data_IF_724313017883
#
_entry.id   IF_724313017883
#
_cell.length_a   1.000
_cell.length_b   1.000
_cell.length_c   1.000
_cell.angle_alpha   90.00
_cell.angle_beta   90.00
_cell.angle_gamma   90.00
#
_symmetry.space_group_name_H-M   'P 1'
#
loop_
_entity.id
_entity.type
_entity.pdbx_description
1 polymer ?
#
# COMPACT_ATOMS: atom_id res chain seq x y z
N UNK A 1 -35.57 72.31 21.62
CA UNK A 1 -35.93 70.96 20.49
C UNK A 1 -35.55 69.69 20.92
N UNK A 2 -34.65 69.45 22.07
CA UNK A 2 -34.45 68.00 22.95
C UNK A 2 -36.18 67.64 23.66
N UNK A 3 -36.54 68.73 24.03
CA UNK A 3 -38.26 68.40 25.02
C UNK A 3 -39.35 68.10 24.15
N UNK A 4 -39.05 68.50 22.47
CA UNK A 4 -39.97 68.45 21.95
C UNK A 4 -40.05 67.32 21.34
N UNK A 5 -38.78 66.56 20.85
CA UNK A 5 -38.87 65.19 20.66
C UNK A 5 -39.14 63.96 21.97
N UNK A 6 -38.97 64.20 23.07
CA UNK A 6 -39.50 63.95 24.46
C UNK A 6 -40.50 63.35 24.43
N UNK A 7 -41.58 64.61 24.25
CA UNK A 7 -42.57 64.76 24.03
C UNK A 7 -43.54 64.08 22.88
N UNK A 8 -42.70 63.45 21.78
CA UNK A 8 -42.97 63.30 20.31
C UNK A 8 -43.09 61.63 21.07
N UNK A 9 -41.90 61.13 21.05
CA UNK A 9 -41.90 59.79 22.09
C UNK A 9 -42.52 59.50 22.75
N UNK A 10 -43.47 60.16 24.21
CA UNK A 10 -44.17 60.11 24.66
C UNK A 10 -45.65 59.77 24.52
N UNK A 11 -45.95 60.41 23.03
CA UNK A 11 -47.35 60.85 22.43
C UNK A 11 -47.61 59.40 21.66
N UNK A 12 -46.39 59.09 20.65
CA UNK A 12 -46.23 57.70 20.09
C UNK A 12 -45.63 56.82 20.90
N UNK A 13 -46.55 56.13 21.82
CA UNK A 13 -45.60 55.17 22.80
C UNK A 13 -45.64 53.96 22.08
N UNK A 14 -46.12 53.15 21.16
CA UNK A 14 -45.85 52.01 20.39
C UNK A 14 -44.92 51.70 19.76
N UNK A 15 -44.99 52.97 18.46
CA UNK A 15 -43.91 53.06 17.44
C UNK A 15 -42.65 52.96 17.92
N UNK A 16 -42.67 53.90 19.47
CA UNK A 16 -41.53 54.58 20.20
C UNK A 16 -40.38 53.25 21.19
N UNK A 17 -41.65 52.49 21.31
CA UNK A 17 -41.35 50.77 21.84
C UNK A 17 -40.65 50.08 20.84
N UNK A 18 -41.17 49.78 19.82
CA UNK A 18 -41.21 49.31 18.85
C UNK A 18 -39.21 49.45 18.29
N UNK A 19 -39.34 51.09 18.06
CA UNK A 19 -38.08 51.34 18.02
C UNK A 19 -36.54 50.84 18.63
N UNK A 20 -36.85 51.57 20.06
CA UNK A 20 -36.10 51.04 21.02
C UNK A 20 -35.47 50.08 21.46
N UNK A 21 -36.96 49.07 21.20
CA UNK A 21 -36.42 47.62 21.36
C UNK A 21 -36.00 46.96 20.10
N UNK A 22 -36.02 47.75 18.94
CA UNK A 22 -35.00 46.89 17.80
C UNK A 22 -33.67 47.52 17.80
N UNK A 23 -33.71 48.69 18.87
CA UNK A 23 -32.24 49.50 18.63
C UNK A 23 -31.30 48.33 19.89
N UNK A 24 -32.12 48.17 20.94
CA UNK A 24 -31.61 47.42 21.65
C UNK A 24 -31.32 45.72 21.09
N UNK A 25 -31.89 44.92 20.31
CA UNK A 25 -31.80 43.92 20.13
C UNK A 25 -30.70 44.63 19.08
N UNK A 26 -30.30 44.63 18.14
CA UNK A 26 -28.97 45.37 17.14
C UNK A 26 -27.69 45.46 18.32
N UNK A 27 -28.11 46.20 19.40
CA UNK A 27 -27.03 46.52 20.35
C UNK A 27 -26.41 45.53 21.47
N UNK A 28 -27.31 44.51 21.21
CA UNK A 28 -27.21 43.24 21.94
C UNK A 28 -26.52 41.84 21.10
N UNK A 29 -27.43 41.80 20.07
CA UNK A 29 -27.50 40.91 19.17
C UNK A 29 -25.49 41.16 18.50
N UNK A 30 -25.18 42.06 18.20
CA UNK A 30 -24.30 42.28 17.26
C UNK A 30 -22.89 42.15 17.93
N UNK A 31 -22.53 43.31 19.41
CA UNK A 31 -21.67 42.64 20.07
C UNK A 31 -21.36 41.23 20.62
N UNK A 32 -22.51 40.65 20.98
CA UNK A 32 -22.31 39.27 21.29
C UNK A 32 -22.54 38.16 19.67
N UNK A 33 -22.65 38.41 19.12
CA UNK A 33 -21.86 38.09 17.25
C UNK A 33 -20.69 38.03 17.28
N UNK A 34 -20.31 38.88 17.25
CA UNK A 34 -18.53 39.25 17.57
C UNK A 34 -17.77 38.56 18.09
N UNK A 35 -18.68 38.36 19.64
CA UNK A 35 -17.98 38.28 21.05
C UNK A 35 -17.53 36.83 20.79
N UNK A 36 -19.10 35.91 20.14
CA UNK A 36 -18.98 34.54 19.68
C UNK A 36 -17.93 33.85 18.81
N UNK A 37 -17.81 34.99 17.86
CA UNK A 37 -16.62 35.03 16.48
C UNK A 37 -15.37 35.06 16.85
N UNK A 38 -14.77 35.63 18.02
CA UNK A 38 -13.98 35.85 18.24
C UNK A 38 -13.50 34.85 19.01
N UNK A 39 -14.54 34.19 20.36
CA UNK A 39 -13.99 32.86 20.74
C UNK A 39 -13.99 31.84 20.06
N UNK A 40 -14.15 31.55 19.11
CA UNK A 40 -14.24 30.55 17.76
C UNK A 40 -13.01 30.66 17.16
N UNK A 41 -12.34 32.06 16.78
CA UNK A 41 -11.18 32.18 16.40
C UNK A 41 -10.47 31.77 17.32
N UNK A 42 -10.22 32.17 18.53
CA UNK A 42 -9.02 31.53 19.49
C UNK A 42 -9.70 30.30 20.22
N UNK A 43 -10.09 29.89 19.93
CA UNK A 43 -10.65 28.42 20.01
C UNK A 43 -10.18 27.58 18.89
N UNK A 44 -10.20 27.74 17.84
CA UNK A 44 -9.42 27.31 16.32
C UNK A 44 -7.61 27.94 16.85
N UNK A 45 -7.28 28.56 16.84
CA UNK A 45 -5.84 29.54 16.96
C UNK A 45 -5.33 28.10 18.19
N UNK A 46 -5.75 28.04 19.46
CA UNK A 46 -5.30 28.01 20.27
C UNK A 46 -5.46 25.93 19.74
N UNK A 47 -6.37 25.70 19.29
CA UNK A 47 -6.41 24.26 18.96
C UNK A 47 -5.40 24.17 17.89
N UNK A 48 -5.19 24.84 16.84
CA UNK A 48 -3.87 24.39 15.81
C UNK A 48 -2.73 24.54 16.43
N UNK A 49 -2.16 25.59 17.73
CA UNK A 49 -1.44 25.31 18.28
C UNK A 49 -0.76 24.56 19.30
N UNK A 50 -1.84 23.68 19.73
CA UNK A 50 -1.67 22.83 20.58
C UNK A 50 -1.66 21.72 20.14
N UNK A 51 -2.27 21.14 18.73
CA UNK A 51 -2.56 20.32 18.28
C UNK A 51 -1.78 19.90 16.83
N UNK A 52 -1.42 20.95 16.25
CA UNK A 52 -0.71 21.39 14.95
C UNK A 52 0.90 21.46 15.13
N UNK A 53 1.45 21.09 16.40
CA UNK A 53 2.80 21.49 16.75
C UNK A 53 3.03 19.87 16.30
N UNK A 54 4.22 19.47 15.66
CA UNK A 54 4.59 18.04 15.38
C UNK A 54 5.42 17.74 16.02
N UNK A 55 5.55 15.65 16.36
CA UNK A 55 6.78 15.25 17.11
C UNK A 55 8.29 16.16 16.39
N UNK A 56 8.24 17.10 15.22
CA UNK A 56 9.28 17.64 15.09
C UNK A 56 9.25 19.20 15.09
N UNK A 57 9.94 19.81 15.28
CA UNK A 57 10.10 21.43 15.53
C UNK A 57 10.43 22.02 13.98
N UNK A 58 11.57 21.44 13.95
CA UNK A 58 12.96 21.98 12.51
C UNK A 58 12.66 20.68 11.77
N UNK A 59 12.14 21.00 10.38
CA UNK A 59 12.07 19.89 9.34
C UNK A 59 13.49 20.83 8.56
N UNK A 60 15.02 19.88 8.32
CA UNK A 60 16.09 20.06 7.54
C UNK A 60 16.38 19.55 6.80
N UNK A 61 16.28 20.29 5.35
CA UNK A 61 16.34 19.66 3.98
C UNK A 61 17.73 20.27 3.59
N UNK A 62 17.62 20.04 2.04
CA UNK A 62 18.68 20.56 1.38
C UNK A 62 18.33 21.37 0.44
N UNK A 63 19.37 22.73 0.18
CA UNK A 63 18.47 24.10 -0.53
C UNK A 63 17.91 23.35 -1.52
N UNK A 64 18.40 22.58 -2.07
CA UNK A 64 18.36 21.97 -4.22
C UNK A 64 16.49 21.35 -3.78
N UNK A 65 16.26 21.22 -2.49
CA UNK A 65 14.64 19.97 -2.35
C UNK A 65 13.85 21.23 -2.84
N UNK A 66 13.64 22.33 -2.35
CA UNK A 66 12.83 23.01 -2.26
C UNK A 66 12.10 23.05 -3.73
N UNK A 67 10.86 23.06 -4.13
CA UNK A 67 10.24 22.86 -5.36
C UNK A 67 9.81 24.57 -5.39
N UNK A 68 9.50 25.09 -6.25
CA UNK A 68 9.41 26.26 -6.54
C UNK A 68 7.41 26.45 -5.75
N UNK A 69 6.46 25.00 -5.71
CA UNK A 69 5.45 25.61 -4.99
C UNK A 69 5.90 25.42 -4.04
N UNK A 70 6.26 24.63 -3.56
CA UNK A 70 6.97 25.11 -1.91
C UNK A 70 7.31 26.18 -1.65
N UNK A 71 8.16 27.00 -2.53
CA UNK A 71 8.63 28.65 -2.20
C UNK A 71 7.56 29.17 -2.14
N UNK A 72 6.69 29.49 -3.29
CA UNK A 72 5.43 30.38 -3.15
C UNK A 72 4.58 30.06 -2.44
N UNK A 73 3.97 29.10 -1.74
CA UNK A 73 3.24 29.06 -0.95
C UNK A 73 3.54 29.06 0.46
N UNK A 74 5.05 28.89 0.63
CA UNK A 74 5.56 28.60 1.83
C UNK A 74 4.89 27.78 2.67
N UNK A 75 4.53 25.89 2.25
CA UNK A 75 4.72 25.23 2.97
C UNK A 75 5.09 23.73 1.78
N UNK A 76 5.48 22.55 2.94
CA UNK A 76 6.21 21.36 2.48
C UNK A 76 4.54 20.33 2.71
N UNK A 77 5.03 19.54 1.10
CA UNK A 77 4.31 18.52 0.87
C UNK A 77 4.08 17.82 2.28
N UNK A 78 2.94 17.09 2.64
CA UNK A 78 2.10 16.37 3.49
C UNK A 78 3.09 14.66 3.03
N UNK A 79 3.78 14.02 4.29
CA UNK A 79 4.25 13.06 3.77
C UNK A 79 5.29 12.71 2.97
N UNK A 80 6.58 13.80 2.86
CA UNK A 80 6.92 14.03 2.16
C UNK A 80 8.46 12.74 1.98
N UNK A 81 8.51 12.08 2.45
CA UNK A 81 9.51 11.26 2.94
C UNK A 81 8.77 10.28 1.79
N UNK A 82 8.15 9.90 0.92
CA UNK A 82 7.76 9.40 -0.09
C UNK A 82 8.83 9.71 -1.57
N UNK A 83 9.45 10.77 -1.28
CA UNK A 83 10.73 11.08 -2.21
C UNK A 83 12.14 10.73 -1.90
N UNK A 84 12.54 9.80 -2.94
CA UNK A 84 13.66 9.21 -2.56
C UNK A 84 15.05 10.17 -2.64
N UNK A 85 15.06 11.15 -3.43
CA UNK A 85 15.92 11.92 -3.32
C UNK A 85 16.42 13.23 -2.64
N UNK A 86 17.85 13.01 -2.33
CA UNK A 86 18.21 13.71 -1.47
C UNK A 86 18.57 13.77 0.22
N UNK A 87 18.76 14.95 0.63
CA UNK A 87 19.14 14.34 2.05
C UNK A 87 20.24 15.54 2.75
N UNK A 88 20.30 15.73 3.71
CA UNK A 88 21.58 16.31 3.96
C UNK A 88 22.74 14.99 4.52
N UNK A 89 23.76 16.02 4.38
CA UNK A 89 25.12 14.61 4.73
C UNK A 89 24.96 14.25 6.28
N UNK A 90 25.71 13.09 6.60
CA UNK A 90 25.99 12.88 7.87
C UNK A 90 27.08 13.73 9.04
N UNK A 91 27.66 14.52 8.11
CA UNK A 91 28.42 15.47 8.36
C UNK A 91 27.74 16.57 9.21
N UNK A 92 26.86 17.04 8.39
CA UNK A 92 25.97 18.41 8.04
C UNK A 92 24.83 17.95 9.81
N UNK A 93 24.62 16.88 9.28
CA UNK A 93 23.53 16.21 10.81
C UNK A 93 24.21 16.10 12.67
N UNK A 94 25.66 15.62 12.41
CA UNK A 94 26.33 15.82 13.45
C UNK A 94 27.04 17.22 13.83
N UNK A 95 26.98 18.24 12.62
CA UNK A 95 26.89 19.52 13.37
C UNK A 95 25.85 20.25 13.98
N UNK A 96 24.59 19.41 13.26
CA UNK A 96 23.52 20.26 13.82
C UNK A 96 23.25 20.02 15.38
N UNK A 97 23.40 17.81 15.38
CA UNK A 97 23.30 17.55 16.77
C UNK A 97 24.08 18.55 17.84
N UNK A 98 25.41 19.12 17.74
CA UNK A 98 26.17 20.01 18.72
C UNK A 98 25.99 20.84 19.11
N UNK A 99 24.99 21.44 18.27
CA UNK A 99 24.24 22.46 18.91
C UNK A 99 23.48 22.18 20.57
N UNK A 100 24.05 23.38 21.85
CA UNK A 100 23.16 23.07 22.92
C UNK A 100 21.81 23.55 22.94
N UNK A 101 21.49 24.26 21.89
CA UNK A 101 20.13 25.13 22.06
C UNK A 101 18.74 23.54 20.86
N UNK A 102 19.60 22.33 20.79
CA UNK A 102 18.70 20.86 19.81
C UNK A 102 19.14 19.60 20.85
N UNK A 103 17.72 19.97 21.73
CA UNK A 103 17.69 18.93 22.46
C UNK A 103 17.64 17.39 21.61
N UNK A 104 17.04 16.88 20.68
CA UNK A 104 17.26 16.01 19.92
C UNK A 104 17.27 15.95 18.38
N UNK A 105 18.32 15.47 17.87
CA UNK A 105 18.16 15.39 16.09
C UNK A 105 17.71 14.09 15.49
N UNK A 106 16.76 14.05 15.35
CA UNK A 106 16.56 12.28 14.73
C UNK A 106 16.70 12.40 13.05
N UNK A 107 17.84 11.77 12.56
CA UNK A 107 17.78 12.18 11.13
C UNK A 107 17.02 10.76 10.29
N UNK A 108 16.25 10.93 9.47
CA UNK A 108 15.56 10.30 8.69
C UNK A 108 15.73 9.86 7.17
N UNK A 109 15.85 9.04 6.47
CA UNK A 109 16.48 8.87 4.85
C UNK A 109 15.23 7.76 4.85
N UNK A 110 14.77 8.54 3.65
CA UNK A 110 14.07 7.81 2.39
C UNK A 110 14.91 6.71 1.13
N UNK A 111 14.46 5.26 1.53
CA UNK A 111 15.22 4.27 0.79
C UNK A 111 14.59 4.15 -0.58
N UNK A 112 13.47 4.02 -0.44
CA UNK A 112 12.50 4.29 -1.62
C UNK A 112 11.40 3.05 -1.43
N UNK A 113 10.85 2.48 -2.55
CA UNK A 113 9.77 1.54 -2.09
C UNK A 113 10.49 -0.19 -2.63
N UNK A 114 10.47 -0.79 -1.83
CA UNK A 114 11.10 -2.04 -1.59
C UNK A 114 9.65 -3.51 -1.35
N UNK A 115 9.91 -4.46 -1.80
CA UNK A 115 8.95 -5.46 -2.03
C UNK A 115 9.63 -6.70 -1.22
N UNK A 116 8.36 -7.61 -0.53
CA UNK A 116 8.74 -8.24 0.30
C UNK A 116 9.10 -9.98 -0.38
N UNK A 117 9.26 -10.62 0.34
CA UNK A 117 9.13 -12.10 -0.10
C UNK A 117 7.85 -12.09 -0.52
N UNK A 118 7.67 -13.04 -1.84
CA UNK A 118 6.18 -13.17 -2.67
C UNK A 118 5.79 -14.71 -1.99
N UNK A 119 4.61 -14.75 -1.67
CA UNK A 119 4.53 -16.39 -0.97
C UNK A 119 3.16 -17.12 -2.71
N UNK A 120 3.09 -17.85 -2.42
CA UNK A 120 1.86 -19.02 -3.34
C UNK A 120 0.46 -18.88 -2.67
N UNK A 121 -0.61 -19.76 -3.52
CA UNK A 121 -1.65 -19.27 -2.84
C UNK A 121 -1.69 -21.22 -3.98
N UNK A 122 -1.78 -22.27 -3.11
CA UNK A 122 -2.00 -23.59 -3.25
C UNK A 122 -3.54 -23.90 -3.98
N UNK A 123 -3.77 -24.50 -5.01
CA UNK A 123 -5.11 -24.43 -5.60
C UNK A 123 -5.71 -26.12 -4.91
N UNK A 124 -6.97 -26.14 -5.08
CA UNK A 124 -7.26 -27.56 -4.46
C UNK A 124 -7.21 -28.75 -5.53
N UNK A 125 -7.08 -29.70 -4.74
CA UNK A 125 -7.24 -30.84 -5.66
C UNK A 125 -8.33 -31.50 -5.70
N UNK A 126 -9.46 -31.42 -7.14
CA UNK A 126 -10.64 -31.46 -7.00
C UNK A 126 -11.28 -33.07 -7.58
N UNK A 127 -12.02 -33.83 -7.35
CA UNK A 127 -12.25 -34.75 -8.01
C UNK A 127 -12.90 -34.78 -9.34
N UNK A 128 -12.41 -33.83 -10.25
CA UNK A 128 -13.33 -33.59 -11.62
C UNK A 128 -11.79 -33.08 -12.02
N UNK A 129 -11.32 -33.31 -13.64
CA UNK A 129 -10.72 -32.21 -14.25
C UNK A 129 -11.12 -30.91 -14.43
N UNK A 130 -10.28 -30.10 -13.88
CA UNK A 130 -11.01 -28.67 -14.04
C UNK A 130 -9.83 -28.02 -14.33
N UNK A 131 -10.56 -26.61 -14.73
CA UNK A 131 -9.76 -25.57 -15.22
C UNK A 131 -10.02 -24.20 -14.59
N UNK A 132 -8.74 -23.53 -13.62
CA UNK A 132 -8.95 -22.69 -12.86
C UNK A 132 -8.34 -21.77 -13.60
N UNK A 133 -9.49 -20.31 -13.60
CA UNK A 133 -8.76 -18.97 -14.12
C UNK A 133 -8.71 -18.01 -12.63
N UNK A 134 -8.32 -17.69 -12.62
CA UNK A 134 -7.91 -16.64 -11.48
C UNK A 134 -7.57 -15.15 -12.06
N UNK A 135 -7.38 -14.00 -11.07
CA UNK A 135 -6.96 -12.71 -11.04
C UNK A 135 -6.56 -11.99 -9.83
N UNK A 136 -6.01 -11.53 -9.75
CA UNK A 136 -5.57 -10.51 -8.65
C UNK A 136 -6.36 -9.01 -8.88
N UNK A 137 -6.56 -8.58 -7.67
CA UNK A 137 -7.22 -7.20 -7.85
C UNK A 137 -6.81 -6.60 -6.36
N UNK A 138 -6.48 -5.31 -6.60
CA UNK A 138 -6.40 -4.40 -5.05
C UNK A 138 -7.17 -3.24 -5.32
N UNK A 139 -7.85 -2.46 -4.19
CA UNK A 139 -8.83 -1.46 -4.15
C UNK A 139 -8.27 -0.09 -3.46
N UNK A 140 -8.43 0.83 -3.79
CA UNK A 140 -7.82 2.03 -2.88
C UNK A 140 -8.92 2.94 -2.32
N UNK A 141 -9.90 1.46 -2.07
CA UNK A 141 -11.33 1.91 -1.09
C UNK A 141 -12.34 2.71 -2.22
N UNK A 142 -12.11 3.40 -3.35
CA UNK A 142 -13.22 3.99 -4.35
C UNK A 142 -13.07 2.75 -5.44
N UNK A 143 -11.97 2.41 -6.52
CA UNK A 143 -12.36 1.60 -7.58
C UNK A 143 -11.27 0.45 -7.12
N UNK A 144 -11.68 -0.43 -8.05
CA UNK A 144 -11.02 -1.97 -7.88
C UNK A 144 -10.23 -1.56 -8.96
N UNK A 145 -9.37 -2.57 -8.91
CA UNK A 145 -7.71 -2.54 -10.26
C UNK A 145 -7.47 -3.95 -10.36
N UNK A 146 -7.17 -4.54 -11.47
CA UNK A 146 -6.64 -5.25 -12.02
C UNK A 146 -5.09 -5.55 -11.55
N UNK A 147 -4.47 -6.16 -10.74
CA UNK A 147 -3.06 -6.87 -10.87
C UNK A 147 -2.50 -7.40 -12.05
N UNK A 148 -3.45 -7.81 -13.25
CA UNK A 148 -2.63 -8.50 -14.13
C UNK A 148 -3.56 -8.92 -14.75
N UNK A 149 -3.41 -9.55 -16.33
CA UNK A 149 -4.45 -10.77 -16.83
C UNK A 149 -5.25 -11.75 -16.08
N UNK A 150 -6.14 -12.36 -16.83
CA UNK A 150 -6.18 -13.58 -15.60
C UNK A 150 -5.36 -14.53 -16.35
N UNK A 151 -4.85 -15.91 -15.50
CA UNK A 151 -4.27 -16.55 -15.71
C UNK A 151 -5.27 -17.90 -15.50
N UNK A 152 -4.46 -19.15 -16.45
CA UNK A 152 -5.65 -19.97 -16.39
C UNK A 152 -4.48 -21.77 -16.31
N UNK A 153 -5.03 -22.76 -15.72
CA UNK A 153 -4.34 -23.45 -15.50
C UNK A 153 -5.34 -24.71 -15.21
N UNK A 154 -4.75 -25.60 -16.53
CA UNK A 154 -6.02 -26.76 -16.51
C UNK A 154 -5.42 -28.12 -15.80
N UNK A 155 -6.34 -28.65 -14.56
CA UNK A 155 -6.03 -29.79 -13.63
C UNK A 155 -6.66 -31.13 -14.43
N UNK A 156 -5.58 -32.45 -14.35
CA UNK A 156 -6.79 -33.50 -14.50
C UNK A 156 -6.54 -34.04 -13.43
N UNK A 157 -7.32 -35.03 -13.19
CA UNK A 157 -8.15 -35.93 -12.01
C UNK A 157 -6.96 -37.12 -11.97
N UNK A 158 -6.47 -37.77 -13.33
CA UNK A 158 -5.82 -39.36 -13.02
C UNK A 158 -4.56 -39.37 -13.53
N UNK A 159 -3.59 -39.18 -12.06
CA UNK A 159 -2.29 -38.89 -12.23
C UNK A 159 -1.64 -40.20 -11.35
N UNK A 160 -1.53 -41.85 -12.38
CA UNK A 160 -0.59 -42.48 -11.58
C UNK A 160 0.77 -42.72 -12.01
N UNK A 161 1.28 -42.63 -10.83
CA UNK A 161 1.64 -42.51 -9.45
C UNK A 161 2.48 -41.53 -8.70
N UNK A 162 1.63 -40.56 -8.02
CA UNK A 162 2.04 -39.59 -7.07
C UNK A 162 2.12 -38.37 -7.49
N UNK A 163 1.80 -37.24 -8.22
CA UNK A 163 1.69 -36.23 -8.53
C UNK A 163 1.04 -35.54 -9.48
N UNK A 164 0.63 -34.63 -8.85
CA UNK A 164 -0.65 -33.31 -10.00
C UNK A 164 0.08 -33.37 -11.19
N UNK A 165 -0.64 -33.28 -11.97
CA UNK A 165 -0.20 -32.86 -13.24
C UNK A 165 -1.14 -31.80 -14.06
N UNK A 166 -0.76 -30.75 -14.62
CA UNK A 166 -1.99 -29.90 -15.17
C UNK A 166 -0.76 -29.52 -15.93
N UNK A 167 -1.94 -28.27 -17.42
CA UNK A 167 -1.00 -27.58 -18.40
C UNK A 167 -1.72 -26.15 -17.94
N UNK A 168 -0.88 -25.26 -18.37
CA UNK A 168 -0.71 -23.51 -17.20
C UNK A 168 -0.38 -23.17 -18.76
N UNK A 169 -1.03 -21.85 -18.92
CA UNK A 169 -0.91 -20.45 -20.09
C UNK A 169 -0.07 -19.48 -19.01
N UNK A 170 0.90 -19.06 -19.23
CA UNK A 170 1.74 -18.04 -19.12
C UNK A 170 2.10 -16.83 -19.79
N UNK A 171 1.86 -15.66 -19.52
CA UNK A 171 2.84 -14.56 -20.27
C UNK A 171 4.27 -14.93 -20.95
N UNK A 172 5.03 -15.95 -19.89
CA UNK A 172 6.29 -15.89 -20.05
C UNK A 172 6.59 -17.30 -19.42
N UNK A 173 7.12 -18.24 -19.77
CA UNK A 173 7.99 -18.14 -21.40
C UNK A 173 6.79 -19.10 -21.90
N UNK A 174 5.52 -18.72 -21.70
CA UNK A 174 4.32 -19.69 -23.02
C UNK A 174 3.56 -20.55 -21.86
N UNK A 175 2.71 -21.08 -23.12
CA UNK A 175 1.94 -22.12 -22.31
C UNK A 175 3.02 -23.43 -21.68
N UNK A 176 2.95 -24.31 -20.84
CA UNK A 176 3.69 -25.73 -20.51
C UNK A 176 3.18 -26.23 -19.49
N UNK A 177 3.56 -27.19 -19.41
CA UNK A 177 2.67 -28.32 -18.44
C UNK A 177 3.81 -29.04 -17.39
N UNK A 178 3.42 -28.71 -16.43
CA UNK A 178 3.76 -28.98 -15.09
C UNK A 178 3.40 -30.56 -14.52
N UNK A 179 4.54 -30.62 -13.52
CA UNK A 179 3.48 -31.76 -12.49
C UNK A 179 4.29 -31.74 -11.09
N UNK A 180 3.57 -31.03 -10.23
CA UNK A 180 3.96 -30.93 -8.66
C UNK A 180 2.63 -29.92 -8.19
N UNK A 181 2.58 -29.60 -7.05
CA UNK A 181 1.24 -28.62 -6.41
C UNK A 181 1.35 -27.64 -7.12
N UNK A 182 -0.21 -27.17 -7.74
CA UNK A 182 -1.24 -26.09 -8.50
C UNK A 182 -0.36 -24.87 -7.12
N UNK A 183 0.60 -23.97 -7.36
CA UNK A 183 0.80 -22.82 -6.80
C UNK A 183 0.54 -21.63 -7.94
N UNK A 184 0.28 -20.67 -7.14
CA UNK A 184 0.12 -19.40 -7.86
C UNK A 184 0.97 -18.30 -7.24
N UNK A 185 1.80 -17.89 -7.69
CA UNK A 185 2.34 -16.96 -6.68
C UNK A 185 1.64 -15.60 -6.38
N UNK A 186 1.90 -14.87 -5.34
CA UNK A 186 0.59 -13.54 -5.06
C UNK A 186 1.52 -12.80 -5.84
N UNK A 187 1.02 -11.30 -6.61
CA UNK A 187 1.48 -10.19 -6.76
C UNK A 187 2.26 -9.73 -6.01
N UNK A 188 3.26 -8.97 -6.45
CA UNK A 188 4.44 -8.59 -5.35
C UNK A 188 3.97 -7.08 -4.81
N UNK A 189 4.38 -6.60 -3.32
CA UNK A 189 3.41 -5.81 -3.54
C UNK A 189 4.62 -4.50 -2.41
N UNK A 190 4.93 -3.15 -2.99
CA UNK A 190 5.38 -2.58 -2.65
C UNK A 190 5.46 -1.51 -1.39
N UNK A 191 6.15 -1.26 -0.61
CA UNK A 191 6.40 -0.51 0.47
C UNK A 191 7.76 0.35 1.04
N UNK A 192 7.04 1.31 0.90
CA UNK A 192 8.38 2.61 1.78
C UNK A 192 8.66 2.03 2.44
N UNK A 193 9.72 2.48 2.59
CA UNK A 193 11.17 2.08 3.39
C UNK A 193 11.98 3.10 3.65
N UNK A 194 11.93 3.89 5.19
CA UNK A 194 12.86 4.95 5.54
C UNK A 194 14.14 4.10 6.73
N UNK A 195 15.34 4.75 6.80
CA UNK A 195 16.45 4.48 7.72
C UNK A 195 16.12 5.78 8.63
N UNK A 196 16.34 5.01 9.79
CA UNK A 196 16.26 6.08 11.24
C UNK A 196 17.24 5.61 12.09
N UNK A 197 17.79 6.89 12.69
CA UNK A 197 17.96 6.53 14.02
C UNK A 197 17.25 6.19 15.31
N UNK A 198 17.28 5.18 15.42
CA UNK A 198 16.67 4.21 16.54
C UNK A 198 16.34 4.95 17.88
N UNK A 199 17.57 5.04 18.48
CA UNK A 199 18.06 6.38 19.79
C UNK A 199 17.11 7.62 20.05
N UNK A 200 17.18 8.23 18.67
CA UNK A 200 17.12 9.72 18.51
C UNK A 200 15.41 9.77 18.16
N UNK A 201 14.69 8.41 17.28
CA UNK A 201 13.40 8.84 17.11
C UNK A 201 12.68 8.25 17.78
N UNK A 202 13.21 7.02 18.59
CA UNK A 202 12.34 6.65 20.01
C UNK A 202 12.44 7.64 21.14
N UNK A 203 13.17 8.60 21.26
CA UNK A 203 13.05 9.40 22.73
C UNK A 203 12.16 10.50 21.82
N UNK A 204 11.95 11.00 20.52
CA UNK A 204 11.71 12.25 19.81
C UNK A 204 10.11 11.67 19.78
N UNK A 205 9.75 10.11 19.18
CA UNK A 205 8.58 9.92 18.91
C UNK A 205 7.47 9.58 19.96
N UNK A 206 8.41 8.90 20.82
CA UNK A 206 8.48 8.22 22.08
C UNK A 206 7.01 6.55 21.75
N UNK A 207 7.91 6.34 20.39
CA UNK A 207 7.65 4.57 19.64
C UNK A 207 8.28 3.78 20.23
N UNK A 208 8.04 2.58 20.29
CA UNK A 208 9.11 1.85 20.51
C UNK A 208 9.35 1.11 19.51
N UNK A 209 10.69 0.80 18.83
CA UNK A 209 11.28 0.73 17.88
C UNK A 209 12.68 -0.60 18.67
N UNK A 210 12.73 -0.61 19.22
CA UNK A 210 13.71 -1.78 20.14
C UNK A 210 13.78 -3.06 19.04
N UNK A 211 12.47 -3.67 18.53
CA UNK A 211 12.54 -4.59 18.10
C UNK A 211 13.03 -5.04 16.77
N UNK A 212 13.98 -3.07 16.50
CA UNK A 212 14.70 -3.45 15.50
C UNK A 212 16.25 -3.77 15.80
N UNK A 213 16.76 -3.84 17.31
CA UNK A 213 17.90 -4.39 17.39
C UNK A 213 17.69 -5.77 18.28
N UNK A 214 16.50 -6.47 17.89
CA UNK A 214 16.48 -8.12 18.16
C UNK A 214 17.55 -8.61 17.13
N UNK A 215 18.01 -10.15 17.82
CA UNK A 215 18.61 -10.77 16.86
C UNK A 215 17.92 -11.80 15.76
N UNK A 216 18.48 -12.14 15.15
CA UNK A 216 17.87 -13.00 14.08
C UNK A 216 17.59 -14.40 14.79
N UNK A 217 17.10 -14.98 14.40
CA UNK A 217 16.29 -16.52 14.46
C UNK A 217 17.61 -17.38 13.74
N UNK A 218 18.31 -18.15 14.61
CA UNK A 218 19.71 -18.72 14.35
C UNK A 218 19.07 -19.71 13.13
N UNK A 219 17.49 -20.39 13.34
CA UNK A 219 17.55 -21.58 12.26
C UNK A 219 17.33 -20.28 10.48
N UNK A 220 16.55 -19.50 10.65
CA UNK A 220 16.15 -18.85 9.97
C UNK A 220 17.51 -18.24 8.95
N UNK A 221 18.81 -17.47 9.79
CA UNK A 221 19.45 -17.18 9.63
C UNK A 221 20.70 -18.40 9.03
N UNK A 222 20.95 -19.93 9.24
CA UNK A 222 21.63 -20.71 8.93
C UNK A 222 21.11 -21.35 7.46
N UNK A 223 19.65 -20.80 7.04
CA UNK A 223 19.01 -21.13 6.30
C UNK A 223 19.25 -20.71 4.88
N UNK A 224 19.01 -19.66 5.36
CA UNK A 224 19.55 -17.99 4.39
C UNK A 224 21.07 -18.00 3.90
N UNK A 225 22.33 -18.69 4.66
CA UNK A 225 23.72 -18.60 4.30
C UNK A 225 24.05 -19.90 3.85
N UNK A 226 22.67 -20.88 3.99
CA UNK A 226 23.10 -22.04 3.19
C UNK A 226 22.24 -21.73 1.60
N UNK A 227 21.61 -21.09 1.28
CA UNK A 227 20.73 -20.43 0.51
C UNK A 227 21.84 -19.64 -0.64
N UNK A 228 21.93 -18.49 0.00
CA UNK A 228 23.13 -17.09 -0.53
C UNK A 228 24.38 -17.49 -0.38
N UNK A 229 24.55 -17.47 1.32
CA UNK A 229 25.88 -17.61 1.40
C UNK A 229 26.36 -16.05 2.35
N UNK A 230 26.67 -16.05 2.35
CA UNK A 230 27.09 -14.55 3.99
C UNK A 230 26.84 -13.36 3.25
N UNK A 231 25.55 -12.93 3.32
CA UNK A 231 24.89 -11.80 2.91
C UNK A 231 24.73 -10.56 4.34
N UNK A 232 24.75 -9.58 3.33
CA UNK A 232 24.18 -8.15 4.76
C UNK A 232 22.74 -8.87 4.95
N UNK A 233 22.38 -8.61 5.98
CA UNK A 233 20.87 -8.71 6.66
C UNK A 233 20.49 -6.94 6.98
N UNK A 234 19.49 -6.13 6.03
CA UNK A 234 18.84 -5.37 6.68
C UNK A 234 17.60 -5.45 7.61
N UNK A 235 17.90 -4.94 8.84
CA UNK A 235 16.46 -5.43 9.35
C UNK A 235 15.20 -4.82 9.48
N UNK A 236 14.07 -4.68 9.16
CA UNK A 236 12.66 -3.89 9.03
C UNK A 236 11.87 -4.19 10.10
N UNK A 237 11.29 -3.75 10.27
CA UNK A 237 10.03 -3.49 11.34
C UNK A 237 8.92 -2.67 10.68
N UNK A 238 7.61 -3.61 10.61
CA UNK A 238 6.78 -3.04 10.25
C UNK A 238 5.44 -2.33 10.81
N UNK A 239 4.87 -1.35 10.32
CA UNK A 239 3.70 -0.99 10.91
C UNK A 239 2.77 -2.09 11.26
N UNK A 240 1.72 -1.79 12.56
CA UNK A 240 0.54 -3.07 12.46
C UNK A 240 -0.73 -2.66 12.03
N UNK A 241 -1.14 -1.12 11.67
CA UNK A 241 -1.99 -0.93 11.05
C UNK A 241 -2.00 -0.58 9.29
N UNK A 242 -0.87 -1.30 8.48
CA UNK A 242 -0.80 -0.92 7.49
C UNK A 242 -1.20 -2.48 6.77
N UNK A 243 -2.51 -1.90 6.19
CA UNK A 243 -2.98 -3.26 5.22
C UNK A 243 -2.86 -2.83 3.76
N UNK A 244 -2.71 -3.59 2.99
CA UNK A 244 -2.81 -3.20 1.61
C UNK A 244 -3.74 -4.14 1.09
N UNK A 245 -4.91 -4.12 0.23
CA UNK A 245 -6.18 -4.56 0.39
C UNK A 245 -5.33 -5.32 -1.48
N UNK A 246 -5.34 -6.64 -1.29
CA UNK A 246 -5.23 -7.46 -1.55
C UNK A 246 -6.79 -8.71 -2.39
N UNK A 247 -7.40 -8.75 -3.14
CA UNK A 247 -8.03 -9.87 -3.16
C UNK A 247 -8.17 -11.10 -4.41
N UNK A 248 -8.10 -12.33 -4.57
CA UNK A 248 -8.23 -13.56 -5.55
C UNK A 248 -9.60 -13.49 -6.26
N UNK A 249 -9.73 -13.40 -7.30
CA UNK A 249 -11.20 -13.81 -7.93
C UNK A 249 -10.36 -15.28 -8.65
N UNK A 250 -11.45 -16.43 -8.35
CA UNK A 250 -11.00 -17.23 -8.79
C UNK A 250 -11.96 -18.15 -9.67
N UNK A 251 -12.34 -18.34 -11.12
CA UNK A 251 -13.31 -19.39 -11.68
C UNK A 251 -12.77 -20.22 -11.89
N UNK A 252 -14.24 -21.26 -11.41
CA UNK A 252 -13.73 -22.76 -11.14
C UNK A 252 -14.43 -23.46 -12.32
N UNK A 253 -14.36 -24.01 -13.49
CA UNK A 253 -14.70 -24.86 -14.67
C UNK A 253 -14.32 -26.44 -14.30
N UNK A 254 -15.59 -26.71 -14.31
CA UNK A 254 -15.50 -28.50 -13.73
C UNK A 254 -15.83 -28.99 -16.07
N UNK A 255 -14.62 -29.85 -16.14
CA UNK A 255 -14.60 -30.42 -17.19
C UNK A 255 -14.56 -32.15 -17.29
N UNK A 256 -15.40 -32.50 -18.21
CA UNK A 256 -15.58 -34.07 -18.32
C UNK A 256 -14.44 -34.96 -19.67
N UNK A 257 -13.52 -34.36 -18.95
CA UNK A 257 -11.82 -35.07 -19.91
C UNK A 257 -11.08 -36.12 -18.99
N UNK A 258 -10.99 -36.93 -20.37
CA UNK A 258 -10.36 -38.15 -19.89
C UNK A 258 -8.83 -37.85 -20.35
N UNK A 259 -7.84 -38.14 -19.35
CA UNK A 259 -6.86 -37.81 -19.19
C UNK A 259 -5.81 -38.04 -20.15
N UNK A 260 -6.33 -39.74 -20.63
CA UNK A 260 -5.12 -40.55 -21.08
C UNK A 260 -5.71 -39.92 -22.97
N UNK A 261 -6.84 -39.00 -23.17
CA UNK A 261 -7.10 -38.56 -24.59
C UNK A 261 -6.32 -37.17 -24.71
N UNK A 262 -6.00 -36.58 -23.38
CA UNK A 262 -5.31 -35.46 -23.46
C UNK A 262 -3.52 -35.77 -23.88
N UNK A 263 -3.44 -36.54 -23.23
CA UNK A 263 -2.15 -37.29 -23.11
C UNK A 263 -1.30 -37.31 -25.44
N UNK A 264 -2.73 -38.10 -25.50
CA UNK A 264 -2.83 -38.20 -26.90
C UNK A 264 -2.75 -37.69 -27.80
N UNK A 265 -3.29 -36.17 -27.14
CA UNK A 265 -3.10 -34.81 -27.86
C UNK A 265 -1.82 -34.29 -28.06
N UNK A 266 -1.18 -34.23 -26.43
CA UNK A 266 0.64 -33.97 -26.29
C UNK A 266 1.19 -35.14 -27.08
N UNK A 267 0.89 -36.10 -27.65
CA UNK A 267 2.03 -36.83 -28.42
C UNK A 267 2.67 -37.71 -27.67
N UNK A 268 2.25 -37.86 -26.16
CA UNK A 268 2.48 -38.86 -25.48
C UNK A 268 1.94 -40.03 -25.00
N UNK A 269 2.65 -41.17 -24.76
CA UNK A 269 2.34 -42.44 -24.21
C UNK A 269 1.77 -42.43 -23.35
N UNK A 270 0.74 -42.92 -23.21
CA UNK A 270 -0.37 -43.15 -21.94
C UNK A 270 0.11 -43.82 -20.46
N UNK A 271 0.86 -44.52 -20.52
CA UNK A 271 1.06 -45.38 -19.56
C UNK A 271 2.94 -45.11 -18.82
N UNK A 272 3.68 -44.56 -19.90
CA UNK A 272 4.86 -43.98 -18.73
C UNK A 272 5.32 -42.57 -19.14
N UNK A 273 4.71 -41.75 -19.68
CA UNK A 273 5.16 -40.94 -19.91
C UNK A 273 4.75 -39.49 -19.45
N UNK A 274 5.57 -38.44 -18.87
CA UNK A 274 4.76 -37.44 -17.95
C UNK A 274 4.25 -36.24 -18.69
N UNK A 275 3.64 -35.55 -18.46
CA UNK A 275 2.95 -33.97 -18.88
C UNK A 275 3.85 -33.33 -19.67
N UNK A 276 4.85 -33.43 -18.31
CA UNK A 276 5.94 -32.53 -18.40
C UNK A 276 6.78 -32.80 -19.80
N UNK A 277 6.65 -33.53 -20.65
CA UNK A 277 7.60 -33.93 -21.40
C UNK A 277 6.88 -33.37 -22.89
N UNK A 278 5.44 -33.06 -22.70
CA UNK A 278 5.17 -32.00 -23.71
C UNK A 278 5.64 -30.99 -24.32
N UNK A 279 5.41 -31.12 -25.88
CA UNK A 279 5.90 -29.85 -26.42
C UNK A 279 4.81 -28.60 -26.22
N UNK A 280 5.33 -27.53 -25.76
CA UNK A 280 4.47 -26.11 -25.86
C UNK A 280 3.50 -25.90 -26.45
N UNK A 281 4.02 -26.08 -27.91
CA UNK A 281 3.25 -26.13 -29.48
C UNK A 281 1.52 -27.01 -28.98
N UNK A 282 1.89 -28.09 -28.88
CA UNK A 282 1.03 -28.90 -28.50
C UNK A 282 0.03 -28.47 -27.38
N UNK A 283 1.07 -28.22 -26.23
CA UNK A 283 0.13 -27.68 -24.93
C UNK A 283 -0.49 -26.56 -25.00
N UNK A 284 0.11 -25.46 -26.00
CA UNK A 284 -0.98 -24.11 -26.55
C UNK A 284 -2.15 -24.76 -27.12
N UNK A 285 -2.00 -25.77 -28.35
CA UNK A 285 -2.82 -26.67 -28.92
C UNK A 285 -4.41 -27.13 -28.12
N UNK A 286 -3.96 -27.78 -26.61
CA UNK A 286 -4.39 -28.87 -26.21
C UNK A 286 -5.43 -27.61 -25.59
N UNK A 287 -4.39 -26.47 -24.88
CA UNK A 287 -5.41 -25.30 -24.17
C UNK A 287 -6.43 -24.94 -24.94
N UNK A 288 -5.92 -24.40 -26.48
CA UNK A 288 -6.82 -23.52 -26.98
C UNK A 288 -7.96 -24.27 -27.75
N UNK A 289 -8.30 -25.59 -27.58
CA UNK A 289 -9.11 -26.90 -27.64
C UNK A 289 -10.19 -27.02 -26.62
N UNK A 290 -9.54 -27.49 -25.26
CA UNK A 290 -10.09 -27.41 -24.16
C UNK A 290 -11.11 -25.91 -23.58
N UNK A 291 -10.33 -24.56 -24.47
CA UNK A 291 -10.82 -23.78 -23.77
C UNK A 291 -12.14 -23.14 -25.06
N UNK A 292 -13.02 -24.25 -26.16
CA UNK A 292 -13.57 -24.06 -26.77
C UNK A 292 -15.11 -25.09 -26.48
N UNK A 293 -14.64 -25.70 -25.87
CA UNK A 293 -15.53 -27.04 -25.13
C UNK A 293 -16.48 -26.07 -23.66
N UNK A 294 -17.58 -26.79 -23.62
CA UNK A 294 -18.58 -25.79 -22.20
C UNK A 294 -18.21 -26.54 -21.32
N UNK A 295 -17.86 -26.08 -20.24
CA UNK A 295 -17.40 -26.41 -19.21
C UNK A 295 -19.10 -27.33 -18.37
N UNK A 296 -18.95 -28.27 -17.70
CA UNK A 296 -20.47 -28.92 -16.86
C UNK A 296 -20.34 -28.00 -15.98
N UNK A 297 -20.21 -27.40 -15.53
CA UNK A 297 -19.95 -26.26 -14.28
C UNK A 297 -18.92 -25.53 -14.41
N UNK A 298 -19.60 -24.13 -14.16
CA UNK A 298 -18.43 -22.95 -13.73
C UNK A 298 -19.14 -21.64 -12.21
N UNK A 299 -18.19 -22.14 -11.31
CA UNK A 299 -18.35 -21.13 -10.24
C UNK A 299 -17.48 -20.02 -10.27
N UNK A 300 -17.89 -19.08 -9.29
CA UNK A 300 -16.74 -18.09 -8.92
C UNK A 300 -16.63 -17.71 -7.42
N UNK A 301 -15.49 -17.75 -7.39
CA UNK A 301 -14.70 -17.68 -5.74
C UNK A 301 -13.97 -16.29 -5.71
N UNK A 302 -14.40 -15.63 -4.69
CA UNK A 302 -13.67 -13.93 -4.20
C UNK A 302 -13.13 -14.40 -2.85
N UNK A 303 -11.52 -14.16 -2.67
CA UNK A 303 -10.75 -14.46 -1.75
C UNK A 303 -9.95 -13.62 -0.59
N UNK A 304 -10.16 -12.99 0.38
CA UNK A 304 -9.54 -11.70 0.54
C UNK A 304 -8.43 -12.45 1.76
N UNK A 305 -7.85 -11.70 0.78
CA UNK A 305 -5.97 -12.01 0.96
C UNK A 305 -5.33 -11.06 2.34
N UNK A 306 -5.99 -9.68 2.44
CA UNK A 306 -5.62 -9.02 3.06
C UNK A 306 -4.94 -9.56 4.72
N UNK A 307 -5.73 -10.43 5.37
CA UNK A 307 -5.18 -10.53 6.71
C UNK A 307 -4.38 -11.54 6.59
N UNK A 308 -3.38 -11.73 5.54
CA UNK A 308 -2.52 -12.90 5.45
C UNK A 308 -1.11 -12.30 4.83
N UNK A 309 -1.55 -10.44 4.45
CA UNK A 309 -0.20 -9.95 4.18
C UNK A 309 0.20 -9.64 4.73
N UNK A 310 1.70 -9.04 5.29
CA UNK A 310 2.64 -8.31 6.11
C UNK A 310 3.41 -7.44 4.78
N UNK A 311 3.87 -6.53 5.53
CA UNK A 311 5.16 -5.42 4.73
C UNK A 311 6.22 -6.81 4.88
N UNK A 312 7.05 -6.96 3.75
CA UNK A 312 8.10 -7.93 3.78
C UNK A 312 7.89 -9.17 4.06
N UNK A 313 6.83 -9.92 4.51
CA UNK A 313 6.70 -11.05 4.73
C UNK A 313 5.01 -11.46 4.79
N UNK A 314 4.41 -12.94 5.02
CA UNK A 314 3.51 -13.21 4.59
C UNK A 314 3.45 -14.61 4.74
N UNK A 315 1.93 -14.59 4.55
CA UNK A 315 1.89 -16.69 4.99
C UNK A 315 1.00 -17.24 3.23
N UNK A 316 1.65 -17.86 3.35
CA UNK A 316 1.42 -18.65 2.29
C UNK A 316 0.04 -19.33 1.95
N UNK A 317 -0.31 -19.39 1.40
CA UNK A 317 -1.96 -20.30 1.67
C UNK A 317 -2.35 -21.67 0.81
N UNK A 318 -3.37 -22.00 1.38
CA UNK A 318 -3.88 -23.39 0.53
C UNK A 318 -5.41 -23.10 0.42
N UNK A 319 -5.98 -23.27 -0.65
CA UNK A 319 -7.27 -23.75 -1.23
C UNK A 319 -7.79 -25.01 -0.96
N UNK A 320 -9.04 -25.22 0.29
CA UNK A 320 -8.98 -26.48 0.36
C UNK A 320 -10.38 -26.89 -0.78
N UNK A 321 -10.63 -28.04 -0.92
CA UNK A 321 -11.89 -28.50 -1.53
C UNK A 321 -13.32 -28.14 -1.02
N UNK A 322 -13.47 -27.45 -0.42
CA UNK A 322 -14.36 -26.58 -0.26
C UNK A 322 -13.83 -24.96 -0.35
N UNK A 323 -13.45 -24.44 -0.52
CA UNK A 323 -12.88 -23.31 -1.26
C UNK A 323 -12.60 -22.30 0.27
N UNK A 324 -11.95 -22.54 1.12
CA UNK A 324 -11.41 -22.35 2.12
C UNK A 324 -10.28 -21.99 2.25
N UNK A 325 -9.72 -20.93 2.87
CA UNK A 325 -8.47 -20.46 3.07
C UNK A 325 -7.91 -20.88 4.21
N UNK A 326 -6.76 -22.05 4.43
CA UNK A 326 -5.77 -23.12 4.93
C UNK A 326 -4.71 -22.82 5.05
N UNK A 327 -4.00 -23.41 5.94
CA UNK A 327 -2.70 -23.14 6.20
C UNK A 327 -1.64 -24.70 5.38
N UNK A 328 -0.76 -24.17 3.93
CA UNK A 328 -0.28 -25.48 3.32
C UNK A 328 0.45 -26.33 3.63
N UNK A 329 0.58 -27.35 3.26
CA UNK A 329 1.53 -28.31 3.74
C UNK A 329 2.74 -28.36 3.72
N UNK A 330 3.40 -27.50 2.41
CA UNK A 330 4.60 -27.08 1.90
C UNK A 330 4.29 -25.46 1.64
N UNK A 331 4.77 -24.33 2.34
CA UNK A 331 4.76 -23.16 1.96
C UNK A 331 5.59 -23.32 0.70
N UNK A 332 5.41 -22.45 -0.59
CA UNK A 332 6.32 -21.37 -1.18
C UNK A 332 6.37 -20.31 -1.24
N UNK A 333 7.80 -20.30 -1.13
CA UNK A 333 8.49 -18.88 -0.61
C UNK A 333 9.12 -18.27 -1.49
N UNK A 334 9.39 -16.77 -2.51
CA UNK A 334 10.11 -16.42 -3.07
C UNK A 334 10.77 -15.45 -3.00
N UNK A 335 12.21 -15.15 -3.47
CA UNK A 335 12.71 -14.38 -3.42
C UNK A 335 12.75 -13.25 -4.33
N UNK A 336 12.31 -13.27 -5.32
CA UNK A 336 12.59 -12.74 -6.65
C UNK A 336 12.93 -11.39 -7.15
N UNK A 337 12.29 -10.63 -6.57
CA UNK A 337 11.98 -9.20 -6.03
C UNK A 337 12.59 -8.93 -5.07
N UNK A 338 13.30 -9.16 -4.41
CA UNK A 338 13.39 -8.51 -2.85
C UNK A 338 14.27 -7.29 -3.11
N UNK A 339 15.61 -7.75 -4.14
CA UNK A 339 16.71 -6.90 -4.12
C UNK A 339 16.22 -5.58 -5.50
N UNK A 340 15.13 -5.20 -5.81
CA UNK A 340 14.98 -4.80 -6.52
C UNK A 340 14.44 -3.29 -5.24
N UNK A 341 14.54 -2.55 -6.42
CA UNK A 341 13.75 -1.18 -5.13
C UNK A 341 13.35 0.20 -6.12
N UNK A 342 12.58 0.89 -5.71
CA UNK A 342 11.90 1.89 -6.78
C UNK A 342 11.93 3.23 -5.79
N UNK A 343 12.45 4.12 -6.59
CA UNK A 343 12.67 5.42 -6.20
C UNK A 343 11.78 6.70 -6.93
N UNK A 344 10.89 7.05 -6.64
CA UNK A 344 10.00 8.15 -6.95
C UNK A 344 10.47 9.47 -6.38
N UNK A 345 9.76 10.31 -7.57
CA UNK A 345 10.43 12.08 -7.86
C UNK A 345 9.10 12.32 -7.32
N UNK A 346 9.26 13.76 -6.71
CA UNK A 346 8.28 14.82 -6.14
C UNK A 346 7.86 14.66 -6.72
N UNK A 347 6.27 14.93 -6.72
CA UNK A 347 4.60 15.40 -7.33
C UNK A 347 4.92 16.93 -7.93
N UNK A 348 4.77 16.99 -9.17
CA UNK A 348 4.89 18.09 -10.11
C UNK A 348 3.92 19.06 -9.89
N UNK A 349 3.28 19.58 -9.29
CA UNK A 349 1.86 20.35 -8.80
C UNK A 349 2.28 21.74 -9.79
N UNK A 350 1.10 22.19 -10.65
CA UNK A 350 0.97 23.51 -11.19
C UNK A 350 -0.59 23.98 -10.39
N UNK A 351 -0.03 24.81 -10.50
CA UNK A 351 -1.19 25.69 -10.21
C UNK A 351 -2.74 26.53 -11.49
N UNK A 352 -3.42 25.86 -11.44
CA UNK A 352 -4.24 26.28 -11.97
C UNK A 352 -5.57 27.07 -11.39
N UNK A 353 -5.22 28.24 -11.37
CA UNK A 353 -6.01 29.22 -10.29
C UNK A 353 -5.72 29.37 -9.09
N UNK A 354 -7.08 29.13 -8.36
CA UNK A 354 -6.26 28.97 -6.46
C UNK A 354 -6.20 27.34 -6.56
N UNK A 355 -6.36 26.42 -7.57
CA UNK A 355 -6.48 24.95 -7.24
C UNK A 355 -4.72 24.63 -7.67
N UNK A 356 -4.02 23.39 -6.77
CA UNK A 356 -3.55 22.68 -7.08
C UNK A 356 -3.68 21.36 -7.55
N UNK A 357 -3.24 21.20 -8.76
CA UNK A 357 -2.99 19.81 -9.67
C UNK A 357 -1.76 19.51 -9.96
N UNK A 358 -1.82 17.99 -10.38
CA UNK A 358 -1.03 17.25 -10.37
C UNK A 358 -1.11 16.36 -11.74
N UNK A 359 -0.23 16.65 -12.69
CA UNK A 359 -0.57 16.25 -14.06
C UNK A 359 -0.25 14.29 -14.01
N UNK A 360 -0.77 13.29 -14.57
CA UNK A 360 -0.65 12.27 -14.16
C UNK A 360 0.78 11.57 -15.17
N UNK A 361 1.59 10.96 -14.97
CA UNK A 361 2.90 10.59 -15.53
C UNK A 361 2.48 9.60 -16.49
N UNK A 362 1.91 8.19 -16.22
CA UNK A 362 1.58 7.10 -16.37
C UNK A 362 0.43 6.62 -16.06
N UNK A 363 -0.23 6.00 -17.12
CA UNK A 363 -1.92 5.68 -17.15
C UNK A 363 -1.66 3.97 -16.67
N UNK A 364 -2.75 3.57 -15.92
CA UNK A 364 -2.57 2.26 -15.68
C UNK A 364 -4.18 1.94 -14.59
N UNK A 365 -3.55 0.73 -14.26
CA UNK A 365 -4.33 0.01 -12.89
C UNK A 365 -3.99 -0.04 -11.63
N UNK A 366 -3.42 0.36 -10.87
CA UNK A 366 -4.17 1.84 -10.97
C UNK A 366 -2.70 3.14 -11.73
N UNK A 367 -3.42 4.42 -11.76
CA UNK A 367 -2.44 5.31 -12.54
C UNK A 367 -1.53 5.72 -11.86
N UNK A 368 -0.45 6.21 -12.40
CA UNK A 368 1.08 7.00 -11.56
C UNK A 368 1.11 8.24 -11.62
N UNK A 369 1.18 8.93 -10.58
CA UNK A 369 1.28 10.15 -10.65
C UNK A 369 2.70 10.76 -10.50
N UNK A 370 3.84 9.66 -10.13
CA UNK A 370 5.15 10.03 -9.53
C UNK A 370 6.05 9.28 -10.70
N UNK A 371 7.13 10.13 -10.95
CA UNK A 371 7.85 9.26 -12.35
C UNK A 371 8.74 8.12 -10.96
N UNK A 372 8.66 6.98 -11.55
CA UNK A 372 9.24 5.66 -10.77
C UNK A 372 10.45 5.39 -11.71
N UNK A 373 11.54 5.50 -10.91
CA UNK A 373 12.89 4.81 -11.29
C UNK A 373 13.31 3.28 -10.47
N UNK A 374 13.39 2.70 -11.70
CA UNK A 374 13.84 1.25 -10.67
C UNK A 374 15.01 1.18 -10.90
N UNK A 375 15.55 0.59 -9.44
CA UNK A 375 16.76 0.46 -9.04
C UNK A 375 17.21 -1.48 -8.82
N UNK A 376 18.41 -1.59 -8.89
CA UNK A 376 18.51 -3.15 -8.41
C UNK A 376 18.15 -3.64 -9.45
N UNK A 377 18.36 -5.03 -9.37
CA UNK A 377 17.75 -6.08 -10.39
C UNK A 377 17.38 -7.38 -9.13
N UNK A 378 16.39 -8.01 -10.50
CA UNK A 378 16.03 -9.14 -9.82
C UNK A 378 16.45 -10.29 -10.14
N UNK A 379 16.28 -11.51 -9.59
CA UNK A 379 16.74 -13.11 -9.44
C UNK A 379 16.89 -13.55 -10.84
N UNK A 380 15.99 -13.17 -11.69
CA UNK A 380 15.97 -13.76 -12.96
C UNK A 380 17.18 -12.81 -13.78
N UNK A 381 17.79 -11.84 -13.64
CA UNK A 381 18.72 -11.09 -14.12
C UNK A 381 20.07 -11.14 -13.73
N UNK A 382 20.39 -11.47 -12.13
CA UNK A 382 21.27 -11.65 -11.67
C UNK A 382 21.40 -12.49 -10.58
N UNK A 383 22.06 -13.39 -10.40
CA UNK A 383 22.58 -14.32 -9.15
C UNK A 383 23.28 -13.69 -8.09
N UNK A 384 23.74 -12.63 -7.71
CA UNK A 384 24.57 -12.09 -7.08
C UNK A 384 23.46 -11.41 -6.42
N UNK A 385 23.43 -11.72 -4.63
CA UNK A 385 22.60 -11.23 -4.12
C UNK A 385 23.53 -10.35 -3.29
N UNK A 386 23.13 -8.97 -2.79
CA UNK A 386 23.92 -7.44 -2.25
C UNK A 386 23.51 -7.58 -1.12
N UNK A 387 22.26 -7.68 -0.46
CA UNK A 387 21.32 -7.65 0.50
C UNK A 387 20.39 -8.47 0.83
N UNK A 388 19.80 -9.21 1.70
CA UNK A 388 18.79 -9.71 2.47
C UNK A 388 17.61 -8.49 3.15
N UNK A 389 16.49 -8.18 3.29
CA UNK A 389 15.77 -7.66 4.25
C UNK A 389 14.68 -8.59 5.18
N UNK A 390 14.53 -8.35 6.04
CA UNK A 390 13.78 -9.17 6.53
C UNK A 390 13.47 -8.60 7.94
N UNK A 391 12.22 -9.03 8.08
CA UNK A 391 11.23 -8.12 8.98
C UNK A 391 11.30 -9.01 10.42
N UNK A 392 11.79 -8.09 11.60
CA UNK A 392 11.94 -8.69 12.65
C UNK A 392 11.05 -7.98 13.75
N UNK A 393 10.01 -7.37 13.13
CA UNK A 393 9.04 -6.93 14.44
C UNK A 393 8.09 -6.05 13.84
N UNK A 394 7.18 -5.49 14.95
CA UNK A 394 6.27 -4.57 14.13
C UNK A 394 6.09 -3.70 15.76
N UNK A 395 5.45 -2.07 14.73
CA UNK A 395 5.43 -1.18 16.14
C UNK A 395 3.72 -0.52 15.68
N UNK A 396 3.67 0.40 16.44
CA UNK A 396 2.06 0.58 16.54
C UNK A 396 2.64 2.14 16.62
N UNK A 397 1.92 2.73 15.98
CA UNK A 397 1.97 4.89 16.16
C UNK A 397 0.88 4.60 17.89
N UNK A 398 1.14 5.68 18.04
CA UNK A 398 0.28 6.46 19.23
C UNK A 398 -1.48 6.47 18.33
N UNK A 399 -2.24 6.23 18.42
CA UNK A 399 -3.43 6.36 18.02
C UNK A 399 -3.71 7.99 17.80
N UNK A 400 -3.86 8.24 17.01
CA UNK A 400 -4.16 9.67 16.65
C UNK A 400 -5.14 9.84 16.68
N UNK A 401 -5.95 10.53 17.85
CA UNK A 401 -7.19 10.75 18.36
C UNK A 401 -7.86 11.72 17.24
N UNK A 402 -8.65 11.00 16.73
CA UNK A 402 -9.91 11.44 15.51
C UNK A 402 -10.21 12.98 16.12
N UNK A 403 -10.43 13.64 14.75
CA UNK A 403 -10.55 15.13 14.73
C UNK A 403 -9.57 16.10 15.67
N UNK A 404 -8.27 15.30 16.04
CA UNK A 404 -7.07 16.72 15.97
C UNK A 404 -6.33 16.31 14.94
N UNK A 405 -5.79 17.77 14.31
CA UNK A 405 -3.79 17.70 13.44
C UNK A 405 -2.98 17.10 13.60
N UNK A 406 -3.03 16.15 13.11
CA UNK A 406 -1.54 14.82 12.71
C UNK A 406 -0.59 15.87 12.67
N UNK A 407 0.50 15.78 13.74
CA UNK A 407 1.64 16.08 14.17
C UNK A 407 2.81 15.79 13.65
N UNK A 408 2.30 14.52 12.70
CA UNK A 408 3.85 13.99 11.87
C UNK A 408 3.66 14.62 10.32
N UNK A 409 4.71 15.09 9.82
CA UNK A 409 4.84 15.73 8.60
C UNK A 409 5.33 14.52 7.78
N UNK A 410 5.81 13.40 8.13
CA UNK A 410 6.98 12.57 7.48
C UNK A 410 6.29 11.39 6.65
N UNK A 411 4.92 11.11 7.59
CA UNK A 411 4.02 10.19 6.81
C UNK A 411 4.43 8.29 7.21
N UNK A 412 5.50 8.37 7.91
CA UNK A 412 6.03 6.82 8.23
C UNK A 412 5.32 6.66 9.46
N UNK A 413 4.84 7.56 10.49
CA UNK A 413 4.47 7.23 11.52
C UNK A 413 2.92 7.26 11.76
N UNK A 414 2.12 7.86 10.76
CA UNK A 414 0.76 7.88 11.17
C UNK A 414 0.08 7.60 9.28
N UNK A 415 -0.63 6.67 9.54
CA UNK A 415 -1.80 6.76 8.61
C UNK A 415 -2.97 8.30 9.01
N UNK A 416 -2.90 9.14 8.19
CA UNK A 416 -4.06 9.81 8.01
C UNK A 416 -5.03 8.97 7.08
N UNK A 417 -6.37 8.67 7.95
CA UNK A 417 -7.66 7.94 7.18
C UNK A 417 -8.07 9.68 5.98
N UNK A 418 -7.42 9.16 4.84
CA UNK A 418 -7.75 9.99 4.02
C UNK A 418 -9.41 10.30 3.66
N UNK A 419 -10.05 10.83 3.58
CA UNK A 419 -11.45 11.02 3.52
C UNK A 419 -11.93 11.82 2.36
N UNK A 420 -12.70 11.22 0.98
CA UNK A 420 -13.22 11.82 0.41
C UNK A 420 -14.54 12.74 0.63
N UNK A 421 -14.89 13.51 0.07
CA UNK A 421 -16.27 15.09 0.40
C UNK A 421 -16.96 13.83 1.06
N UNK A 422 -17.34 12.88 0.36
CA UNK A 422 -18.27 11.82 0.77
C UNK A 422 -18.47 10.45 2.05
N UNK A 423 -17.30 11.20 2.53
CA UNK A 423 -16.84 10.55 4.01
C UNK A 423 -16.26 9.13 3.80
N UNK A 424 -16.19 8.42 2.59
CA UNK A 424 -15.16 7.33 1.68
C UNK A 424 -13.74 7.39 2.31
N UNK A 425 -12.96 6.65 2.91
CA UNK A 425 -11.83 6.33 3.30
C UNK A 425 -10.94 6.04 1.85
N UNK A 426 -10.21 6.42 2.06
CA UNK A 426 -9.60 5.87 0.25
C UNK A 426 -8.11 4.70 1.12
N UNK A 427 -7.64 3.90 0.28
CA UNK A 427 -6.82 2.91 0.91
C UNK A 427 -5.84 3.18 -0.36
N UNK A 428 -4.67 2.63 0.88
CA UNK A 428 -3.23 2.47 -0.35
C UNK A 428 -3.42 1.29 -1.12
N UNK A 429 -2.84 1.28 -2.30
CA UNK A 429 -3.05 -0.02 -3.37
C UNK A 429 -1.69 -0.53 -3.20
N UNK A 430 -1.66 -2.04 -3.87
CA UNK A 430 -0.24 -2.27 -3.60
C UNK A 430 0.95 -1.77 -4.56
N UNK A 431 0.63 -0.57 -5.48
CA UNK A 431 1.33 0.34 -5.92
C UNK A 431 1.18 1.22 -5.60
N UNK A 432 1.81 1.38 -4.14
CA UNK A 432 1.72 2.50 -3.36
C UNK A 432 2.74 3.60 -4.07
N UNK A 433 3.59 3.74 -4.44
CA UNK A 433 4.33 4.27 -5.15
C UNK A 433 3.14 5.65 -6.29
N UNK A 434 2.61 4.62 -7.03
CA UNK A 434 2.02 4.52 -8.02
C UNK A 434 0.82 6.16 -7.90
N UNK A 435 -0.05 5.57 -6.86
CA UNK A 435 -1.34 6.48 -6.25
C UNK A 435 -1.11 7.95 -5.84
N UNK A 436 -1.62 9.21 -6.12
CA UNK A 436 -1.49 10.37 -5.54
C UNK A 436 -1.38 10.46 -3.55
N UNK A 437 -0.73 10.60 -2.93
CA UNK A 437 -0.41 10.55 -1.51
C UNK A 437 -2.04 12.22 -1.20
N UNK A 438 -2.90 11.05 -0.41
CA UNK A 438 -3.65 11.64 0.49
C UNK A 438 -3.77 13.15 0.33
N UNK A 439 -4.18 13.94 -0.95
CA UNK A 439 -5.10 15.27 -0.66
C UNK A 439 -6.31 15.06 -1.23
N UNK A 440 -7.35 15.58 -0.14
CA UNK A 440 -9.22 15.54 -1.14
C UNK A 440 -9.01 15.65 -2.53
N UNK A 441 -9.19 14.26 -3.56
CA UNK A 441 -9.83 14.52 -4.45
C UNK A 441 -10.92 14.80 -4.93
N UNK A 442 -11.14 15.82 -5.59
CA UNK A 442 -12.46 16.39 -6.46
C UNK A 442 -13.07 15.14 -7.34
#
# INVERSE_FOLDING_TARGET
MINLAIKRLLRRKFVSIVLISALICIFVMVPAGLQNIKIASLAVDNSIEKHGRGSYDILVRPNSSRTQIEKELGMVEENYIGDSKGGISIADWKDIQKDADIEIAAPVASIGYLTGKNFSVELPELKDSTEFTWEFFTSDGLKEYSLGPPKNLMYFKESKPGLVQYLVDMESPGSSAASASMEVMMPPTYYMVAAIDVESEQKMTGIDLSDLNKNFDKEELEHLKSLYGDIPIIKVIQRKDINIPISLKMDVAKHDLDFNEVQKKLGLSTDDEWILQAEMKKVQSVLGEVAKEEPLSTQTYEFDLNPYLNPFNGTALRIDEKFQLTDPINPVIGYIYTMQYFTAEKLKYQSVGERLSVKMVEGGEPPSYKEIETRGHTLFETHDFPYFMNQIGSYSAKEAVHNKLNSSPLGIYSTNEVTTKEGKIILPTTYQVVSLPSQQVD
#
